data_IF_715454063029
#
_entry.id   IF_715454063029
#
_cell.length_a   1.000
_cell.length_b   1.000
_cell.length_c   1.000
_cell.angle_alpha   90.00
_cell.angle_beta   90.00
_cell.angle_gamma   90.00
#
_symmetry.space_group_name_H-M   'P 1'
#
loop_
_entity.id
_entity.type
_entity.pdbx_description
1 polymer ?
#
# COMPACT_ATOMS: atom_id res chain seq x y z
N UNK A 1 19.15 -12.04 11.75
CA UNK A 1 18.39 -12.03 11.11
C UNK A 1 17.59 -13.17 10.09
N UNK A 2 16.69 -13.87 11.25
CA UNK A 2 16.15 -15.28 11.20
C UNK A 2 15.09 -14.82 9.71
N UNK A 3 14.38 -14.52 9.53
CA UNK A 3 13.17 -13.84 8.72
C UNK A 3 13.62 -13.87 7.39
N UNK A 4 14.49 -12.78 7.38
CA UNK A 4 15.61 -12.70 6.07
C UNK A 4 16.02 -14.09 5.51
N UNK A 5 16.90 -14.32 6.20
CA UNK A 5 17.52 -16.07 5.91
C UNK A 5 16.57 -17.06 5.65
N UNK A 6 15.45 -17.39 6.29
CA UNK A 6 14.50 -17.77 5.97
C UNK A 6 13.21 -17.91 4.80
N UNK A 7 13.80 -16.29 4.32
CA UNK A 7 13.06 -16.22 2.78
C UNK A 7 11.53 -15.69 3.16
N UNK A 8 11.33 -15.76 4.74
CA UNK A 8 9.37 -14.85 4.75
C UNK A 8 9.49 -13.85 4.20
N UNK A 9 10.36 -12.82 4.65
CA UNK A 9 10.48 -11.20 3.95
C UNK A 9 11.67 -11.14 3.11
N UNK A 10 11.50 -10.02 2.27
CA UNK A 10 12.97 -9.24 1.77
C UNK A 10 13.01 -7.76 2.06
N UNK A 11 13.59 -7.08 2.62
CA UNK A 11 14.02 -6.01 2.59
C UNK A 11 15.17 -5.27 3.28
N UNK A 12 15.35 -4.53 3.97
CA UNK A 12 16.49 -3.75 4.01
C UNK A 12 16.12 -3.48 5.44
N UNK A 13 17.24 -3.32 6.79
CA UNK A 13 17.45 -2.66 8.13
C UNK A 13 18.11 -1.49 8.00
N UNK A 14 17.81 -0.58 8.55
CA UNK A 14 18.69 0.69 8.59
C UNK A 14 18.83 1.28 10.16
N UNK A 15 19.76 0.54 10.67
CA UNK A 15 20.06 0.26 12.20
C UNK A 15 20.49 1.87 12.98
N UNK A 16 20.80 2.67 11.91
CA UNK A 16 21.25 4.15 12.52
C UNK A 16 20.11 4.85 12.57
N UNK A 17 18.91 5.09 11.29
CA UNK A 17 17.12 5.00 11.74
C UNK A 17 16.51 4.53 12.54
N UNK A 18 17.18 2.89 12.66
CA UNK A 18 16.33 1.86 13.47
C UNK A 18 15.17 1.60 12.62
N UNK A 19 14.89 1.57 11.25
CA UNK A 19 13.96 1.51 10.67
C UNK A 19 13.87 0.22 9.81
N UNK A 20 13.10 -0.42 9.88
CA UNK A 20 13.33 -1.72 8.57
C UNK A 20 12.21 -1.40 7.50
N UNK A 21 12.75 -1.42 6.30
CA UNK A 21 11.77 -1.29 5.25
C UNK A 21 11.74 -2.87 4.41
N UNK A 22 10.61 -3.28 4.60
CA UNK A 22 10.63 -4.74 3.67
C UNK A 22 9.39 -4.40 2.51
N UNK A 23 10.52 -4.54 1.42
CA UNK A 23 9.64 -4.70 0.01
C UNK A 23 9.01 -6.12 0.11
N UNK A 24 9.10 -7.44 0.22
CA UNK A 24 8.12 -8.36 0.13
C UNK A 24 7.97 -8.84 1.42
N UNK A 25 6.60 -9.79 1.68
CA UNK A 25 6.56 -10.36 2.51
C UNK A 25 6.05 -11.71 1.95
N UNK A 26 5.99 -12.91 2.78
CA UNK A 26 5.44 -14.28 2.46
C UNK A 26 4.07 -13.66 2.27
N UNK A 27 2.95 -14.08 1.36
CA UNK A 27 1.57 -14.23 1.76
C UNK A 27 0.97 -15.50 2.99
N UNK A 28 0.03 -15.19 3.32
CA UNK A 28 -0.47 -16.58 4.50
C UNK A 28 -1.85 -16.67 4.45
N UNK A 29 -2.31 -17.57 5.51
CA UNK A 29 -3.47 -17.42 5.36
C UNK A 29 -4.49 -16.49 6.10
N UNK A 30 -5.34 -15.56 5.43
CA UNK A 30 -6.16 -14.75 6.41
C UNK A 30 -7.42 -15.26 6.76
N UNK A 31 -7.91 -14.75 8.08
CA UNK A 31 -9.13 -14.72 8.83
C UNK A 31 -9.73 -14.19 7.61
N UNK A 32 -11.11 -13.95 8.07
CA UNK A 32 -12.67 -12.93 7.93
C UNK A 32 -12.15 -11.81 8.44
N UNK A 33 -11.56 -10.92 9.34
CA UNK A 33 -11.54 -9.99 10.05
C UNK A 33 -10.41 -9.06 9.14
N UNK A 34 -9.11 -10.02 8.63
CA UNK A 34 -7.95 -9.38 8.22
C UNK A 34 -8.72 -9.42 6.60
N UNK A 35 -9.83 -9.91 6.11
CA UNK A 35 -9.91 -9.47 4.87
C UNK A 35 -11.15 -8.56 5.09
N UNK A 36 -11.57 -8.20 5.64
CA UNK A 36 -12.73 -6.91 5.93
C UNK A 36 -11.32 -5.51 6.30
N UNK A 37 -10.54 -5.55 6.76
CA UNK A 37 -9.93 -4.61 6.95
C UNK A 37 -8.06 -4.55 5.31
N UNK A 38 -8.47 -5.46 4.61
CA UNK A 38 -7.93 -5.40 3.85
C UNK A 38 -9.11 -4.48 2.79
N UNK A 39 -10.34 -4.88 2.78
CA UNK A 39 -11.66 -4.74 1.62
C UNK A 39 -11.63 -2.65 2.36
N UNK A 40 -11.87 -2.76 3.29
CA UNK A 40 -11.21 -1.25 3.95
C UNK A 40 -10.58 0.12 3.21
N UNK A 41 -9.40 -0.72 3.47
CA UNK A 41 -8.24 -0.03 3.02
C UNK A 41 -8.00 0.02 1.27
N UNK A 42 -8.34 -0.61 0.78
CA UNK A 42 -8.82 -0.79 -0.88
C UNK A 42 -9.77 -0.03 -1.41
N UNK A 43 -11.14 0.09 -0.62
CA UNK A 43 -12.08 1.35 -1.08
C UNK A 43 -11.81 2.44 -0.22
N UNK A 44 -10.76 2.73 0.49
CA UNK A 44 -10.44 4.24 0.67
C UNK A 44 -9.28 4.47 -0.37
N UNK A 45 -8.55 3.41 -0.61
CA UNK A 45 -7.75 3.61 -1.70
C UNK A 45 -8.41 4.33 -2.83
N UNK A 46 -9.16 3.31 -3.63
CA UNK A 46 -10.13 3.63 -4.68
C UNK A 46 -11.25 5.09 -4.78
N UNK A 47 -11.68 5.20 -3.39
CA UNK A 47 -12.08 6.97 -2.52
C UNK A 47 -11.01 8.16 -3.11
N UNK A 48 -9.96 7.58 -2.75
CA UNK A 48 -8.88 8.64 -3.13
C UNK A 48 -8.44 8.53 -4.17
N UNK A 49 -8.48 7.91 -5.29
CA UNK A 49 -8.35 7.92 -7.15
C UNK A 49 -9.41 8.25 -7.79
N UNK A 50 -10.30 8.27 -7.33
CA UNK A 50 -11.64 9.24 -7.35
C UNK A 50 -11.74 10.21 -7.39
N UNK A 51 -11.36 11.24 -6.20
CA UNK A 51 -10.97 12.52 -5.68
C UNK A 51 -9.84 13.33 -6.75
N UNK A 52 -9.01 12.37 -6.67
CA UNK A 52 -7.67 12.76 -7.76
C UNK A 52 -8.27 13.11 -9.44
N UNK A 53 -9.07 11.62 -9.60
CA UNK A 53 -9.74 12.50 -11.39
C UNK A 53 -10.75 13.37 -11.10
N UNK A 54 -11.39 13.57 -10.27
CA UNK A 54 -11.86 14.68 -10.44
C UNK A 54 -11.84 16.28 -10.32
N UNK A 55 -10.72 16.45 -9.33
CA UNK A 55 -9.86 17.48 -9.47
C UNK A 55 -8.52 17.64 -11.05
N UNK A 56 -8.87 16.44 -11.47
CA UNK A 56 -7.94 16.48 -12.95
C UNK A 56 -9.07 16.85 -14.08
N UNK A 57 -10.58 16.10 -13.85
CA UNK A 57 -11.13 17.20 -14.80
C UNK A 57 -11.58 18.38 -14.47
N UNK A 58 -11.55 19.27 -13.88
CA UNK A 58 -11.54 20.56 -13.58
C UNK A 58 -11.05 21.28 -13.83
N UNK A 59 -9.79 20.86 -13.94
CA UNK A 59 -8.89 21.50 -14.21
C UNK A 59 -8.29 21.65 -16.13
N UNK A 60 -8.71 20.15 -16.18
CA UNK A 60 -8.86 19.44 -17.50
C UNK A 60 -9.38 20.51 -18.35
N UNK A 61 -10.90 20.79 -17.75
CA UNK A 61 -12.18 21.45 -18.84
C UNK A 61 -11.49 22.76 -19.32
N UNK A 62 -10.87 23.55 -18.32
CA UNK A 62 -10.21 25.06 -18.49
C UNK A 62 -9.25 24.92 -19.20
N UNK A 63 -8.49 23.67 -20.04
CA UNK A 63 -7.11 23.69 -21.30
C UNK A 63 -8.05 23.35 -22.37
N UNK A 64 -9.00 22.18 -22.33
CA UNK A 64 -9.26 21.80 -23.58
C UNK A 64 -11.22 22.41 -23.92
N UNK A 65 -11.50 23.61 -23.25
CA UNK A 65 -12.06 25.00 -23.66
C UNK A 65 -11.76 25.99 -23.98
#
# INVERSE_FOLDING_TARGET
MRALSLGLMKGRIDEVRQVVTLTWLQPRVLDREQIASMHSRLKAWSQTVTKVRDLVEVDAKAILA
#
